data_IF_781418019654
#
_entry.id   IF_781418019654
#
_cell.length_a   1.000
_cell.length_b   1.000
_cell.length_c   1.000
_cell.angle_alpha   90.00
_cell.angle_beta   90.00
_cell.angle_gamma   90.00
#
_symmetry.space_group_name_H-M   'P 1'
#
loop_
_entity.id
_entity.type
_entity.pdbx_description
1 polymer ?
#
# COMPACT_ATOMS: atom_id res chain seq x y z
N UNK A 1 -11.91 -16.68 4.65
CA UNK A 1 -11.86 -14.86 4.19
C UNK A 1 -11.89 -14.82 2.89
N UNK A 2 -13.25 -14.14 2.61
CA UNK A 2 -13.42 -13.60 1.26
C UNK A 2 -12.46 -12.47 1.35
N UNK A 3 -12.09 -12.26 0.28
CA UNK A 3 -11.37 -10.87 -0.42
C UNK A 3 -12.73 -9.29 -1.16
N UNK A 4 -13.62 -9.57 -0.07
CA UNK A 4 -14.48 -8.81 -0.57
C UNK A 4 -14.22 -7.18 -0.50
N UNK A 5 -14.41 -6.84 -1.60
CA UNK A 5 -14.49 -5.30 -1.90
C UNK A 5 -13.18 -5.14 -2.95
N UNK A 6 -12.61 -5.42 -3.86
CA UNK A 6 -11.82 -5.08 -5.36
C UNK A 6 -12.60 -5.21 -5.69
N UNK A 7 -13.62 -4.44 -5.96
CA UNK A 7 -14.46 -4.94 -7.49
C UNK A 7 -14.28 -3.11 -8.65
N UNK A 8 -13.54 -2.43 -8.11
CA UNK A 8 -13.12 -1.25 -8.80
C UNK A 8 -12.10 -2.02 -10.27
N UNK A 9 -12.46 -2.35 -11.40
CA UNK A 9 -11.84 -2.84 -12.34
C UNK A 9 -10.47 -1.73 -12.98
N UNK A 10 -9.42 -1.60 -12.67
CA UNK A 10 -8.44 -0.29 -13.22
C UNK A 10 -8.76 -0.67 -14.83
N UNK A 11 -8.82 0.96 -15.55
CA UNK A 11 -9.35 0.66 -16.97
C UNK A 11 -7.34 1.04 -17.47
N UNK A 12 -7.28 0.02 -18.31
CA UNK A 12 -5.86 0.12 -18.97
C UNK A 12 -6.54 0.32 -20.50
N UNK A 13 -5.18 1.07 -20.90
CA UNK A 13 -4.98 1.09 -22.26
C UNK A 13 -4.27 0.61 -22.92
N UNK A 14 -5.24 -0.75 -23.60
CA UNK A 14 -4.35 -1.59 -24.32
C UNK A 14 -3.64 -1.67 -25.73
N UNK A 15 -3.01 -0.15 -25.98
CA UNK A 15 -2.14 -0.15 -26.83
C UNK A 15 -1.33 0.35 -26.19
N UNK A 16 -0.84 0.77 -25.33
CA UNK A 16 0.25 1.25 -24.17
C UNK A 16 0.56 0.21 -23.08
N UNK A 17 -0.13 -0.11 -22.97
CA UNK A 17 -0.24 -1.33 -21.98
C UNK A 17 -0.35 0.26 -20.60
N UNK A 18 -0.85 0.98 -20.29
CA UNK A 18 -0.73 1.55 -19.13
C UNK A 18 -2.24 1.65 -18.29
N UNK A 19 -2.01 1.71 -17.34
CA UNK A 19 -3.28 1.61 -16.24
C UNK A 19 -3.66 2.86 -15.96
N UNK A 20 -5.23 3.60 -15.53
CA UNK A 20 -5.49 4.83 -14.94
C UNK A 20 -4.69 4.50 -13.35
N UNK A 21 -4.26 6.01 -13.42
CA UNK A 21 -3.22 6.01 -11.93
C UNK A 21 -4.40 7.14 -11.42
N UNK A 22 -6.16 7.56 -11.60
CA UNK A 22 -6.99 7.98 -11.12
C UNK A 22 -7.59 6.67 -10.66
N UNK A 23 -7.89 5.18 -11.12
CA UNK A 23 -8.90 4.20 -10.68
C UNK A 23 -7.83 3.50 -9.79
N UNK A 24 -6.41 3.66 -9.90
CA UNK A 24 -5.79 2.96 -8.69
C UNK A 24 -5.19 3.63 -7.31
N UNK A 25 -5.96 5.17 -7.49
CA UNK A 25 -5.68 5.75 -6.10
C UNK A 25 -7.65 5.56 -5.53
N UNK A 26 -8.35 5.47 -6.77
CA UNK A 26 -9.76 5.26 -6.22
C UNK A 26 -10.04 3.73 -5.56
N UNK A 27 -9.05 2.82 -5.80
CA UNK A 27 -8.59 1.56 -5.44
C UNK A 27 -8.44 1.29 -4.09
N UNK A 28 -7.36 2.10 -3.61
CA UNK A 28 -6.50 2.46 -2.24
C UNK A 28 -7.09 3.12 -1.46
N UNK A 29 -8.12 3.85 -1.48
CA UNK A 29 -8.75 4.77 -1.13
C UNK A 29 -10.06 4.58 -0.97
N UNK A 30 -11.16 4.32 0.08
CA UNK A 30 -12.15 4.31 0.08
C UNK A 30 -13.22 5.65 -0.23
N UNK A 31 -13.85 6.15 -0.98
CA UNK A 31 -14.54 6.32 -1.37
C UNK A 31 -14.05 8.16 -2.23
N UNK A 32 -12.98 8.29 -2.57
CA UNK A 32 -12.86 9.35 -3.58
C UNK A 32 -13.88 9.80 -4.58
N UNK A 33 -14.28 10.56 -5.28
CA UNK A 33 -14.83 11.08 -6.47
C UNK A 33 -13.54 11.07 -7.68
N UNK A 34 -13.76 11.36 -8.79
CA UNK A 34 -12.90 11.41 -9.52
C UNK A 34 -11.69 12.69 -8.84
N UNK A 35 -12.51 13.83 -8.77
CA UNK A 35 -11.58 14.85 -8.19
C UNK A 35 -10.95 15.05 -7.12
N UNK A 36 -11.45 14.30 -6.22
CA UNK A 36 -10.54 13.94 -4.84
C UNK A 36 -9.32 13.25 -5.46
N UNK A 37 -9.24 11.97 -5.84
CA UNK A 37 -8.28 11.48 -6.78
C UNK A 37 -7.31 12.07 -7.35
N UNK A 38 -7.94 13.07 -7.69
CA UNK A 38 -7.03 13.97 -8.96
C UNK A 38 -5.96 14.69 -8.05
N UNK A 39 -6.34 15.49 -7.01
CA UNK A 39 -6.04 16.49 -6.05
C UNK A 39 -5.22 15.34 -5.01
N UNK A 40 -5.34 14.10 -4.33
CA UNK A 40 -4.49 13.35 -3.99
C UNK A 40 -2.99 13.13 -4.61
N UNK A 41 -3.18 12.85 -6.29
CA UNK A 41 -2.29 12.87 -7.29
C UNK A 41 -1.35 14.33 -7.17
N UNK A 42 -2.26 15.52 -7.16
CA UNK A 42 -1.57 16.58 -7.52
C UNK A 42 -0.53 16.75 -6.18
N UNK A 43 -1.14 16.40 -5.11
CA UNK A 43 -0.50 16.79 -3.74
C UNK A 43 0.57 15.88 -3.91
N UNK A 44 0.49 14.20 -4.40
CA UNK A 44 1.81 13.50 -4.33
C UNK A 44 2.83 13.91 -5.47
N UNK A 45 2.56 14.68 -5.88
CA UNK A 45 3.53 14.72 -7.18
C UNK A 45 4.57 16.00 -6.70
N UNK A 46 4.39 16.60 -5.49
CA UNK A 46 5.12 17.77 -4.79
C UNK A 46 6.43 16.55 -4.31
N UNK A 47 6.22 15.79 -4.10
CA UNK A 47 7.06 15.19 -3.46
C UNK A 47 7.56 14.11 -3.43
N UNK A 48 6.98 13.75 -4.88
CA UNK A 48 7.33 12.21 -5.73
C UNK A 48 7.23 12.57 -6.96
N UNK A 49 8.32 12.47 -7.58
CA UNK A 49 8.54 12.48 -9.75
C UNK A 49 7.88 11.17 -9.82
N UNK A 50 6.88 11.23 -10.29
CA UNK A 50 5.88 10.17 -10.95
C UNK A 50 6.11 10.27 -12.77
N UNK A 51 6.70 9.19 -13.18
CA UNK A 51 6.13 9.03 -14.10
C UNK A 51 4.94 8.29 -15.06
N UNK A 52 4.10 9.51 -15.78
CA UNK A 52 2.73 9.50 -16.45
C UNK A 52 2.68 10.10 -17.27
N UNK A 53 1.62 9.05 -18.60
CA UNK A 53 1.50 9.98 -19.71
C UNK A 53 -0.24 10.45 -19.80
N UNK A 54 -1.26 11.59 -20.13
CA UNK A 54 -2.17 11.55 -20.56
C UNK A 54 -2.73 11.21 -21.27
N UNK A 55 -3.50 9.80 -21.24
CA UNK A 55 -4.33 9.00 -22.51
C UNK A 55 -5.62 9.46 -22.86
N UNK A 56 -6.10 9.21 -23.75
CA UNK A 56 -7.55 8.89 -23.78
C UNK A 56 -7.57 7.11 -23.62
N UNK A 57 -7.52 6.47 -23.06
CA UNK A 57 -7.73 4.95 -22.73
C UNK A 57 -8.85 4.31 -23.46
N UNK A 58 -8.07 3.39 -24.55
CA UNK A 58 -8.33 3.32 -25.76
C UNK A 58 -9.97 3.85 -26.91
N UNK A 59 -8.76 5.34 -27.02
CA UNK A 59 -8.89 6.01 -27.85
C UNK A 59 -10.37 7.04 -27.46
N UNK A 60 -11.24 6.94 -26.23
CA UNK A 60 -12.14 6.76 -25.39
C UNK A 60 -11.67 7.81 -24.63
N UNK A 61 -13.43 8.65 -23.88
CA UNK A 61 -13.41 9.80 -23.27
C UNK A 61 -11.97 10.73 -22.97
N UNK A 62 -12.18 11.42 -21.74
CA UNK A 62 -11.10 12.41 -21.56
C UNK A 62 -10.03 11.94 -21.37
N UNK A 63 -8.66 12.70 -21.24
CA UNK A 63 -7.31 12.50 -21.15
C UNK A 63 -7.28 12.04 -19.63
N UNK A 64 -6.44 11.29 -19.21
CA UNK A 64 -6.51 10.54 -17.91
C UNK A 64 -5.31 10.09 -17.61
N UNK A 65 -4.59 10.48 -16.71
CA UNK A 65 -3.31 10.05 -16.23
C UNK A 65 -3.32 8.52 -16.21
N UNK A 66 -2.09 8.12 -17.13
CA UNK A 66 -1.77 6.38 -17.23
C UNK A 66 -0.81 6.37 -16.99
N UNK A 67 -0.38 5.48 -16.24
CA UNK A 67 1.43 4.68 -15.67
C UNK A 67 1.54 3.37 -15.81
N UNK A 68 2.63 2.95 -15.99
CA UNK A 68 2.99 1.59 -15.91
C UNK A 68 3.00 1.21 -14.87
N UNK A 69 3.02 -0.56 -14.78
CA UNK A 69 2.72 -1.17 -13.38
C UNK A 69 3.78 -0.55 -12.60
N UNK A 70 4.54 -0.70 -13.00
CA UNK A 70 5.91 -0.39 -11.53
C UNK A 70 5.32 1.01 -11.30
N UNK A 71 5.01 2.26 -11.83
CA UNK A 71 4.78 3.46 -11.17
C UNK A 71 3.33 3.38 -10.44
N UNK A 72 2.60 2.32 -10.92
CA UNK A 72 1.20 2.28 -10.43
C UNK A 72 1.31 1.69 -8.98
N UNK A 73 2.61 1.18 -9.30
CA UNK A 73 2.80 0.16 -7.32
C UNK A 73 3.57 1.32 -6.75
N UNK A 74 4.27 2.07 -7.14
CA UNK A 74 4.92 3.15 -6.41
C UNK A 74 3.87 4.34 -5.83
N UNK A 75 2.91 4.71 -6.77
CA UNK A 75 1.59 5.19 -6.45
C UNK A 75 1.15 4.78 -4.84
N UNK A 76 0.73 3.20 -5.32
CA UNK A 76 -0.04 2.67 -4.18
C UNK A 76 0.79 3.06 -2.85
N UNK A 77 2.51 3.15 -2.54
CA UNK A 77 2.86 2.99 -1.84
C UNK A 77 3.31 4.45 -1.00
N UNK A 78 3.34 5.69 -2.13
CA UNK A 78 3.80 6.75 -1.77
C UNK A 78 2.42 7.18 -1.38
N UNK A 79 1.01 6.81 -1.30
CA UNK A 79 -0.07 7.04 -0.94
C UNK A 79 -0.22 7.32 0.56
N UNK A 80 -0.61 8.08 0.91
CA UNK A 80 -0.80 8.34 2.62
C UNK A 80 -2.25 7.89 2.93
N UNK A 81 -2.21 7.97 5.06
CA UNK A 81 -3.53 7.69 4.77
C UNK A 81 -3.32 6.12 5.68
N UNK A 82 -4.59 6.04 6.36
CA UNK A 82 -5.43 4.35 7.07
C UNK A 82 -5.42 3.35 6.07
N UNK A 83 -6.16 3.81 5.21
CA UNK A 83 -7.30 2.66 4.07
C UNK A 83 -5.30 1.99 2.90
N UNK A 84 -5.09 3.19 2.78
CA UNK A 84 -3.30 2.85 1.98
C UNK A 84 -2.36 1.92 2.64
N UNK A 85 -2.13 2.32 4.20
CA UNK A 85 -1.46 1.66 4.78
C UNK A 85 -2.14 0.11 4.88
N UNK A 86 -3.44 -0.20 5.10
CA UNK A 86 -4.21 -1.54 5.51
C UNK A 86 -4.14 -1.87 3.97
N UNK A 87 -4.20 -1.39 3.07
CA UNK A 87 -3.97 -2.18 1.56
C UNK A 87 -2.53 -2.44 1.32
N UNK A 88 -1.42 -1.80 1.57
CA UNK A 88 0.07 -2.08 1.72
C UNK A 88 0.01 -3.18 2.34
N UNK A 89 -0.49 -3.39 3.56
CA UNK A 89 -0.41 -4.69 4.52
C UNK A 89 -1.11 -5.80 3.99
N UNK A 90 -2.59 -5.80 3.67
CA UNK A 90 -3.15 -6.69 2.47
C UNK A 90 -1.83 -7.29 1.30
N UNK A 91 -1.59 -6.00 0.64
CA UNK A 91 -0.92 -6.21 -0.65
C UNK A 91 0.55 -7.17 -0.22
N UNK A 92 1.48 -6.54 0.69
CA UNK A 92 2.52 -7.40 1.24
C UNK A 92 2.13 -8.51 1.99
N UNK A 93 1.12 -9.15 2.29
CA UNK A 93 0.85 -10.68 2.39
C UNK A 93 0.57 -11.22 1.39
N UNK A 94 -0.11 -10.98 0.19
CA UNK A 94 0.12 -11.34 -1.16
C UNK A 94 1.22 -11.35 -1.84
N UNK A 95 1.96 -10.88 -1.58
CA UNK A 95 3.55 -10.63 -2.36
C UNK A 95 4.17 -12.04 -1.73
N UNK A 96 4.12 -11.63 -0.23
CA UNK A 96 5.21 -12.67 0.61
C UNK A 96 4.47 -13.86 -0.02
N UNK A 97 3.23 -14.35 -0.14
CA UNK A 97 2.90 -15.43 -0.86
C UNK A 97 3.29 -16.16 -1.88
N UNK A 98 2.84 -15.33 -3.18
CA UNK A 98 3.33 -15.72 -4.15
C UNK A 98 5.06 -15.83 -4.65
N UNK A 99 5.46 -15.17 -3.79
CA UNK A 99 7.14 -15.46 -3.49
C UNK A 99 7.69 -16.47 -2.99
N UNK A 100 6.43 -17.39 -2.37
CA UNK A 100 7.17 -18.80 -1.25
C UNK A 100 7.75 -18.23 0.44
N UNK A 101 7.18 -17.20 0.50
CA UNK A 101 7.38 -16.71 2.01
C UNK A 101 6.40 -17.36 2.93
N UNK A 102 6.98 -18.13 4.05
CA UNK A 102 6.07 -18.37 5.52
C UNK A 102 5.34 -17.47 5.98
N UNK A 103 3.88 -17.34 5.56
CA UNK A 103 3.42 -16.30 6.42
C UNK A 103 2.94 -17.03 7.56
N UNK A 104 3.15 -18.08 8.08
CA UNK A 104 2.79 -18.82 9.09
C UNK A 104 3.70 -18.20 10.33
N UNK A 105 5.00 -17.51 9.70
CA UNK A 105 5.50 -16.86 11.27
C UNK A 105 5.26 -15.62 11.69
N UNK A 106 4.44 -14.78 11.00
CA UNK A 106 3.42 -13.38 11.03
C UNK A 106 2.56 -14.07 11.92
N UNK A 107 1.40 -15.02 11.89
CA UNK A 107 0.88 -15.44 12.73
C UNK A 107 1.13 -15.38 13.62
N UNK A 108 2.47 -16.67 14.04
CA UNK A 108 3.07 -17.05 15.31
C UNK A 108 3.53 -15.66 15.65
N UNK A 109 4.59 -14.84 15.43
CA UNK A 109 4.52 -13.20 16.12
C UNK A 109 3.55 -12.84 16.42
N UNK A 110 2.28 -12.66 16.07
CA UNK A 110 1.40 -12.18 16.20
C UNK A 110 0.96 -12.86 17.60
N UNK A 111 1.15 -14.06 17.65
CA UNK A 111 0.26 -15.07 18.31
C UNK A 111 1.09 -14.71 19.75
N UNK A 112 2.09 -15.01 19.80
CA UNK A 112 3.05 -14.85 20.67
C UNK A 112 3.20 -13.65 21.44
N UNK A 113 3.35 -12.65 20.67
CA UNK A 113 2.83 -10.77 21.16
C UNK A 113 1.75 -11.26 22.20
N UNK A 114 0.57 -11.26 21.67
CA UNK A 114 -0.74 -11.77 22.26
C UNK A 114 -0.45 -12.76 23.23
N UNK A 115 -0.07 -13.90 23.72
CA UNK A 115 0.33 -14.23 24.70
C UNK A 115 1.49 -13.84 25.89
N UNK A 116 2.00 -12.81 25.50
CA UNK A 116 3.33 -12.43 26.34
C UNK A 116 2.61 -11.39 26.98
N UNK A 117 2.21 -10.56 26.27
CA UNK A 117 0.71 -9.23 26.82
C UNK A 117 -0.21 -9.87 27.88
N UNK A 118 -0.65 -11.10 27.99
CA UNK A 118 -1.71 -11.79 28.63
C UNK A 118 -1.19 -11.52 30.36
N UNK A 119 0.15 -11.32 30.34
CA UNK A 119 1.06 -11.84 31.55
C UNK A 119 1.98 -10.89 31.79
N UNK A 120 1.96 -10.42 33.21
CA UNK A 120 2.74 -9.22 33.93
C UNK A 120 4.85 -9.76 33.77
N UNK A 121 4.81 -11.29 33.72
CA UNK A 121 6.09 -11.85 33.08
C UNK A 121 6.57 -11.45 31.67
N UNK A 122 5.52 -11.86 30.84
CA UNK A 122 5.48 -11.57 29.23
C UNK A 122 5.21 -10.28 29.25
N UNK A 123 5.04 -8.85 29.66
CA UNK A 123 5.06 -7.94 29.32
C UNK A 123 6.50 -7.41 29.98
N UNK A 124 7.10 -8.03 31.19
CA UNK A 124 8.31 -7.65 31.61
C UNK A 124 9.58 -7.82 30.84
N UNK A 125 9.63 -9.76 30.20
CA UNK A 125 10.42 -10.02 29.21
C UNK A 125 10.29 -8.93 27.83
N UNK A 126 9.15 -8.56 27.57
CA UNK A 126 8.85 -7.96 26.13
C UNK A 126 10.00 -6.28 26.38
N UNK A 127 9.18 -5.86 27.59
CA UNK A 127 9.81 -4.31 28.11
C UNK A 127 11.42 -4.49 28.27
N UNK A 128 12.07 -5.53 28.35
CA UNK A 128 13.25 -5.67 28.70
C UNK A 128 14.28 -6.35 26.97
N UNK A 129 13.31 -6.84 26.08
CA UNK A 129 14.30 -6.72 24.94
C UNK A 129 13.82 -5.85 23.56
N UNK A 130 13.28 -4.81 24.06
CA UNK A 130 12.62 -3.81 23.54
C UNK A 130 13.39 -2.16 24.32
N UNK A 131 14.20 -2.28 25.26
CA UNK A 131 14.74 -1.35 26.12
C UNK A 131 16.16 -1.32 25.25
N UNK A 132 16.49 -2.66 24.63
CA UNK A 132 17.96 -2.86 24.41
C UNK A 132 18.02 -1.95 22.50
N UNK A 133 16.88 -1.66 21.96
CA UNK A 133 16.81 -0.65 20.52
C UNK A 133 16.13 0.77 21.05
N UNK A 134 16.83 1.35 22.05
CA UNK A 134 16.91 2.87 21.96
C UNK A 134 18.39 2.86 22.51
N UNK A 135 19.51 2.54 22.34
CA UNK A 135 20.93 3.06 22.51
C UNK A 135 21.40 3.14 21.36
N UNK A 136 20.81 3.53 20.41
CA UNK A 136 21.71 3.43 18.73
C UNK A 136 21.34 5.27 18.36
N UNK A 137 20.85 6.09 19.17
CA UNK A 137 21.04 7.38 18.74
C UNK A 137 22.62 8.35 19.62
N UNK A 138 23.52 8.18 19.38
CA UNK A 138 24.67 9.27 18.71
C UNK A 138 25.87 8.68 18.21
N UNK A 139 26.60 8.61 17.52
CA UNK A 139 27.48 8.17 17.06
C UNK A 139 28.37 8.59 15.58
N UNK A 140 28.72 10.37 14.98
CA UNK A 140 29.13 10.51 14.28
C UNK A 140 28.45 10.39 12.71
#
# INVERSE_FOLDING_TARGET
MELSNITAAIRVDTATNQGSVIDVIRLVNPNPTSGNAANVLANLTKDVTLNYSHLRINAKGKPTPCADAKTLVEIVWSLPGKAAREFRRTSAKTVCRVLGGDLSIVQEIEKRHHTLQQTEGGRAAQAFMLADSDDSSDGF
#
